data_IF_995148940013
#
_entry.id   IF_995148940013
#
_cell.length_a   1.000
_cell.length_b   1.000
_cell.length_c   1.000
_cell.angle_alpha   90.00
_cell.angle_beta   90.00
_cell.angle_gamma   90.00
#
_symmetry.space_group_name_H-M   'P 1'
#
loop_
_entity.id
_entity.type
_entity.pdbx_description
1 polymer ?
#
# COMPACT_ATOMS: atom_id res chain seq x y z
N UNK A 1 -50.71 -10.32 -2.59
CA UNK A 1 -50.57 -8.80 -2.83
C UNK A 1 -49.74 -8.06 -1.46
N UNK A 2 -48.94 -8.40 -1.45
CA UNK A 2 -47.47 -8.23 0.13
C UNK A 2 -46.53 -7.43 -0.16
N UNK A 3 -46.65 -6.24 -0.22
CA UNK A 3 -45.34 -5.22 -0.38
C UNK A 3 -44.30 -5.11 -1.39
N UNK A 4 -44.44 -5.37 -2.55
CA UNK A 4 -43.42 -4.46 -3.16
C UNK A 4 -42.34 -3.20 -3.03
N UNK A 5 -43.38 -2.20 -1.72
CA UNK A 5 -42.69 -1.31 -1.20
C UNK A 5 -41.46 -1.30 -0.35
N UNK A 6 -41.59 -2.21 0.88
CA UNK A 6 -40.99 -2.54 1.95
C UNK A 6 -39.42 -3.53 1.21
N UNK A 7 -39.78 -4.29 -0.04
CA UNK A 7 -38.63 -4.82 -0.52
C UNK A 7 -37.54 -3.93 -1.42
N UNK A 8 -38.62 -2.73 -2.10
CA UNK A 8 -38.01 -1.34 -2.85
C UNK A 8 -37.07 -0.86 -1.58
N UNK A 9 -37.92 -0.83 -0.85
CA UNK A 9 -37.23 0.09 0.69
C UNK A 9 -36.12 -0.35 0.87
N UNK A 10 -35.58 -1.59 1.23
CA UNK A 10 -34.03 -2.11 1.46
C UNK A 10 -33.39 -2.30 0.35
N UNK A 11 -33.78 -2.15 -0.78
CA UNK A 11 -33.02 -2.18 -2.12
C UNK A 11 -32.39 -0.42 -2.83
N UNK A 12 -32.82 0.65 -2.22
CA UNK A 12 -32.42 2.18 -2.24
C UNK A 12 -31.33 2.19 -2.26
N UNK A 13 -30.38 1.65 -1.00
CA UNK A 13 -28.85 2.60 -1.03
C UNK A 13 -28.31 1.83 -2.17
N UNK A 14 -28.44 0.25 -2.43
CA UNK A 14 -27.78 -0.48 -3.56
C UNK A 14 -27.83 0.36 -5.00
N UNK A 15 -29.21 0.82 -4.87
CA UNK A 15 -29.20 1.38 -6.24
C UNK A 15 -28.38 3.11 -5.82
N UNK A 16 -28.83 3.06 -4.67
CA UNK A 16 -28.18 4.87 -4.85
C UNK A 16 -26.43 4.45 -5.13
N UNK A 17 -26.05 3.94 -4.86
CA UNK A 17 -24.43 3.57 -4.72
C UNK A 17 -24.42 3.19 -6.34
N UNK A 18 -25.39 2.62 -7.31
CA UNK A 18 -25.28 1.68 -8.38
C UNK A 18 -24.53 -0.08 -8.49
N UNK A 19 -25.01 -0.16 -7.24
CA UNK A 19 -24.95 -1.78 -6.73
C UNK A 19 -25.99 -2.71 -7.01
N UNK A 20 -26.79 -2.88 -7.55
CA UNK A 20 -27.73 -3.47 -7.66
C UNK A 20 -27.67 -4.82 -8.16
N UNK A 21 -28.39 -5.86 -8.15
CA UNK A 21 -27.63 -7.47 -7.96
C UNK A 21 -28.55 -7.32 -9.48
N UNK A 22 -28.05 -8.23 -10.48
CA UNK A 22 -28.66 -8.22 -11.91
C UNK A 22 -30.19 -9.08 -11.60
N UNK A 23 -31.36 -8.90 -11.56
CA UNK A 23 -32.34 -8.91 -11.63
C UNK A 23 -33.44 -7.98 -10.96
N UNK A 24 -32.82 -6.69 -10.56
CA UNK A 24 -33.66 -5.78 -9.93
C UNK A 24 -33.86 -4.41 -10.66
N UNK A 25 -32.53 -4.25 -11.80
CA UNK A 25 -32.57 -2.90 -12.30
C UNK A 25 -33.49 -2.46 -13.18
N UNK A 26 -34.88 -3.29 -12.72
CA UNK A 26 -36.39 -2.61 -13.45
C UNK A 26 -37.14 -2.26 -12.24
N UNK A 27 -36.60 -3.39 -11.25
CA UNK A 27 -37.87 -3.12 -10.37
C UNK A 27 -38.28 -1.61 -9.69
N UNK A 28 -36.71 -1.60 -9.21
CA UNK A 28 -36.37 -0.19 -8.49
C UNK A 28 -36.62 1.08 -9.02
N UNK A 29 -36.56 1.79 -10.29
CA UNK A 29 -36.55 2.70 -11.55
C UNK A 29 -38.58 2.82 -11.80
N UNK A 30 -39.20 1.31 -11.60
CA UNK A 30 -40.94 1.28 -12.02
C UNK A 30 -41.53 1.36 -10.54
N UNK A 31 -40.92 1.08 -9.47
CA UNK A 31 -41.73 1.97 -8.03
C UNK A 31 -41.29 3.32 -7.86
N UNK A 32 -40.36 3.79 -8.25
CA UNK A 32 -39.63 5.25 -7.69
C UNK A 32 -40.90 6.34 -8.50
N UNK A 33 -41.15 5.17 -9.87
CA UNK A 33 -42.00 6.30 -10.41
C UNK A 33 -43.20 6.50 -10.01
N UNK A 34 -43.62 5.26 -9.49
CA UNK A 34 -45.31 5.22 -8.77
C UNK A 34 -45.40 5.79 -6.94
N UNK A 35 -44.02 5.90 -6.51
CA UNK A 35 -44.21 6.43 -4.76
C UNK A 35 -43.29 7.41 -4.77
N UNK A 36 -43.78 8.70 -4.12
CA UNK A 36 -43.16 9.92 -3.69
C UNK A 36 -42.43 9.46 -2.80
N UNK A 37 -42.68 9.19 -1.50
CA UNK A 37 -42.07 8.22 -0.40
C UNK A 37 -40.66 7.92 -0.76
N UNK A 38 -40.34 6.82 -1.25
CA UNK A 38 -38.98 6.32 -1.57
C UNK A 38 -38.23 7.04 -2.94
N UNK A 39 -38.92 8.15 -3.51
CA UNK A 39 -38.01 8.85 -4.34
C UNK A 39 -37.63 9.58 -4.18
N UNK A 40 -38.18 10.50 -2.94
CA UNK A 40 -37.05 11.57 -2.31
C UNK A 40 -36.44 10.71 -1.52
N UNK A 41 -36.57 9.63 -0.94
CA UNK A 41 -35.48 8.80 0.16
C UNK A 41 -34.27 8.67 -1.27
N UNK A 42 -34.67 8.29 -2.09
CA UNK A 42 -33.75 7.63 -3.24
C UNK A 42 -33.16 8.47 -3.23
N UNK A 43 -33.38 10.02 -3.53
CA UNK A 43 -32.79 11.14 -4.00
C UNK A 43 -31.98 11.58 -2.61
N UNK A 44 -32.13 11.86 -1.88
CA UNK A 44 -31.45 12.20 -0.03
C UNK A 44 -30.07 10.84 -0.06
N UNK A 45 -30.38 9.65 -0.49
CA UNK A 45 -29.09 9.15 -0.70
C UNK A 45 -28.20 9.04 -1.62
N UNK A 46 -28.47 9.19 -3.12
CA UNK A 46 -28.31 10.00 -4.14
C UNK A 46 -27.39 11.41 -4.02
N UNK A 47 -27.92 12.19 -3.34
CA UNK A 47 -26.77 13.12 -2.34
C UNK A 47 -25.79 13.25 -1.49
N UNK A 48 -26.28 12.14 -0.40
CA UNK A 48 -25.51 11.61 0.23
C UNK A 48 -24.21 10.55 0.04
N UNK A 49 -23.98 10.15 -1.40
CA UNK A 49 -23.20 9.38 -2.36
C UNK A 49 -22.63 10.33 -3.09
N UNK A 50 -22.95 11.33 -3.32
CA UNK A 50 -22.57 12.97 -4.50
C UNK A 50 -21.23 13.44 -3.41
N UNK A 51 -21.59 13.84 -1.69
CA UNK A 51 -21.36 14.44 -1.00
C UNK A 51 -19.89 13.71 -0.18
N UNK A 52 -20.01 11.85 -0.93
CA UNK A 52 -18.93 11.05 0.01
C UNK A 52 -18.26 10.84 -1.24
N UNK A 53 -18.35 11.55 -2.44
CA UNK A 53 -17.58 10.41 -3.93
C UNK A 53 -16.86 12.72 -4.37
N UNK A 54 -17.12 12.89 -3.28
CA UNK A 54 -16.66 15.00 -3.47
C UNK A 54 -17.31 15.88 -4.90
N UNK A 55 -18.33 15.16 -5.06
CA UNK A 55 -18.83 15.75 -6.29
C UNK A 55 -19.70 16.62 -6.04
N UNK A 56 -19.66 18.16 -6.00
CA UNK A 56 -20.30 19.37 -5.72
C UNK A 56 -21.88 19.40 -6.52
N UNK A 57 -22.84 19.02 -5.88
CA UNK A 57 -24.04 19.28 -7.19
C UNK A 57 -24.23 21.17 -6.84
N UNK A 58 -25.50 21.37 -7.64
CA UNK A 58 -25.46 22.27 -7.86
C UNK A 58 -26.92 22.75 -6.89
N UNK A 59 -26.11 23.97 -5.80
CA UNK A 59 -27.73 24.42 -4.99
C UNK A 59 -26.94 23.96 -3.48
N UNK A 60 -26.09 23.13 -2.60
CA UNK A 60 -26.19 23.08 -1.12
C UNK A 60 -25.35 24.27 -0.27
N UNK A 61 -25.86 24.93 -0.11
CA UNK A 61 -25.20 25.86 1.26
C UNK A 61 -25.43 25.33 2.27
N UNK A 62 -24.06 25.59 3.06
CA UNK A 62 -23.70 24.34 4.54
C UNK A 62 -24.05 25.19 5.65
N UNK A 63 -25.03 24.77 6.08
CA UNK A 63 -25.32 25.02 7.59
C UNK A 63 -24.00 25.13 8.66
N UNK A 64 -23.25 26.06 8.99
CA UNK A 64 -22.25 26.27 9.73
C UNK A 64 -23.06 25.62 11.07
N UNK A 65 -21.82 24.41 11.37
CA UNK A 65 -22.05 23.52 12.58
C UNK A 65 -20.59 23.48 13.18
N UNK A 66 -20.68 24.08 14.07
CA UNK A 66 -19.11 23.57 14.91
C UNK A 66 -18.77 22.81 15.56
N UNK A 67 -17.92 21.57 15.00
CA UNK A 67 -17.50 20.58 15.42
C UNK A 67 -16.16 20.39 16.21
N UNK A 68 -15.74 21.26 17.01
CA UNK A 68 -14.47 21.35 17.89
C UNK A 68 -14.47 19.77 18.69
N UNK A 69 -13.57 19.60 18.50
CA UNK A 69 -13.50 17.99 18.85
C UNK A 69 -13.05 16.78 18.12
N UNK A 70 -12.22 16.14 18.02
CA UNK A 70 -12.06 14.68 17.11
C UNK A 70 -12.29 14.84 15.31
N UNK A 71 -11.28 15.78 14.72
CA UNK A 71 -11.56 15.78 13.33
C UNK A 71 -10.27 14.67 13.07
N UNK A 72 -9.30 14.34 14.16
CA UNK A 72 -8.20 13.54 14.05
C UNK A 72 -8.69 12.25 13.88
N UNK A 73 -9.41 11.21 14.84
CA UNK A 73 -10.20 10.75 14.96
C UNK A 73 -11.19 10.56 14.11
N UNK A 74 -12.01 11.16 13.82
CA UNK A 74 -12.84 11.00 12.57
C UNK A 74 -11.70 10.91 11.49
N UNK A 75 -10.88 11.76 11.05
CA UNK A 75 -10.15 11.22 9.93
C UNK A 75 -9.36 10.08 9.92
N UNK A 76 -8.58 9.60 10.78
CA UNK A 76 -8.09 8.52 11.01
C UNK A 76 -9.49 7.23 10.83
N UNK A 77 -11.06 7.84 11.55
CA UNK A 77 -11.63 6.22 10.99
C UNK A 77 -12.35 6.49 9.70
N UNK A 78 -12.22 7.54 8.84
CA UNK A 78 -12.42 7.99 7.17
C UNK A 78 -11.79 7.55 6.67
N UNK A 79 -10.14 7.36 6.79
CA UNK A 79 -9.12 6.55 6.47
C UNK A 79 -9.82 5.37 6.36
N UNK A 80 -9.38 4.99 7.75
CA UNK A 80 -10.41 3.26 7.61
C UNK A 80 -10.95 2.58 6.96
N UNK A 81 -12.09 3.82 6.72
CA UNK A 81 -13.56 3.13 6.42
C UNK A 81 -13.52 3.64 4.95
N UNK A 82 -13.09 4.99 4.25
CA UNK A 82 -12.42 4.04 2.74
C UNK A 82 -11.62 3.32 2.42
N UNK A 83 -12.05 2.43 2.42
CA UNK A 83 -11.71 1.29 1.45
C UNK A 83 -12.12 1.53 0.15
N UNK A 84 -11.62 2.32 -0.91
CA UNK A 84 -11.48 1.65 -2.20
C UNK A 84 -11.30 0.35 -2.49
N UNK A 85 -12.44 -0.88 -2.21
CA UNK A 85 -12.20 -1.29 -2.79
C UNK A 85 -12.39 -1.96 -4.30
N UNK A 86 -10.93 -1.71 -5.08
CA UNK A 86 -10.79 -1.19 -6.31
C UNK A 86 -11.67 -2.63 -6.89
N UNK A 87 -12.67 -2.68 -7.67
CA UNK A 87 -13.03 -3.65 -8.21
C UNK A 87 -12.77 -4.58 -9.02
N UNK A 88 -12.44 -5.90 -8.61
CA UNK A 88 -11.61 -7.06 -9.92
C UNK A 88 -10.13 -6.99 -8.95
N UNK A 89 -9.39 -6.44 -7.88
CA UNK A 89 -8.48 -6.32 -7.61
C UNK A 89 -8.28 -7.85 -6.33
N UNK A 90 -7.12 -8.73 -6.68
CA UNK A 90 -6.93 -9.98 -6.11
C UNK A 90 -6.35 -9.47 -4.56
N UNK A 91 -6.63 -11.06 -3.91
CA UNK A 91 -6.37 -10.57 -2.55
C UNK A 91 -4.11 -10.34 -2.17
N UNK A 92 -3.58 -10.84 -3.03
CA UNK A 92 -2.60 -10.34 -3.18
C UNK A 92 -1.95 -8.91 -3.94
N UNK A 93 -2.90 -8.40 -4.84
CA UNK A 93 -2.50 -7.13 -4.86
C UNK A 93 -3.47 -6.08 -4.14
N UNK A 94 -4.04 -6.30 -3.16
CA UNK A 94 -5.02 -5.41 -2.71
C UNK A 94 -3.96 -4.89 -1.47
N UNK A 95 -2.74 -5.26 -0.83
CA UNK A 95 -2.07 -4.40 0.07
C UNK A 95 -1.39 -3.11 -0.69
N UNK A 96 -1.16 -3.01 -2.40
CA UNK A 96 -0.51 -2.44 -2.99
C UNK A 96 -1.40 -1.44 -3.73
N UNK A 97 -2.64 -1.85 -3.67
CA UNK A 97 -4.15 -1.06 -4.19
C UNK A 97 -3.86 -0.26 -2.74
N UNK A 98 -4.22 -0.29 -1.68
CA UNK A 98 -4.50 0.45 -0.51
C UNK A 98 -3.16 1.23 -0.37
N UNK A 99 -1.68 0.78 -0.26
CA UNK A 99 -0.74 1.66 0.00
C UNK A 99 -0.54 3.05 -1.33
N UNK A 100 -1.27 2.39 -2.72
CA UNK A 100 -1.53 3.58 -3.22
C UNK A 100 -2.07 4.85 -2.68
N UNK A 101 -3.62 4.06 -2.15
CA UNK A 101 -4.88 5.03 -2.38
C UNK A 101 -4.24 5.88 -0.98
N UNK A 102 -2.94 5.11 0.12
CA UNK A 102 -2.60 6.20 1.43
C UNK A 102 -1.64 7.19 0.93
N UNK A 103 -0.74 7.00 -0.37
CA UNK A 103 -0.32 7.99 -0.89
C UNK A 103 -0.94 8.92 -1.70
N UNK A 104 -2.21 8.57 -2.44
CA UNK A 104 -2.94 9.56 -3.20
C UNK A 104 -3.41 10.32 -1.95
N UNK A 105 -3.82 10.10 -0.87
CA UNK A 105 -4.64 10.73 0.28
C UNK A 105 -3.72 11.65 0.67
N UNK A 106 -2.41 11.17 0.69
CA UNK A 106 -1.36 12.34 1.43
C UNK A 106 -0.76 13.09 0.49
N UNK A 107 -1.09 13.29 -0.79
CA UNK A 107 -0.30 14.10 -1.88
C UNK A 107 -0.84 15.72 -1.62
N UNK A 108 -2.27 15.55 -1.46
CA UNK A 108 -2.59 17.33 -1.17
C UNK A 108 -2.01 18.07 -0.17
N UNK A 109 -1.57 16.96 1.15
CA UNK A 109 -0.86 17.96 1.87
C UNK A 109 0.71 18.77 1.35
N UNK A 110 1.16 17.61 0.49
CA UNK A 110 2.74 18.40 -0.20
C UNK A 110 1.98 20.00 -0.77
N UNK A 111 1.39 20.18 -1.09
CA UNK A 111 1.38 21.50 -1.92
C UNK A 111 2.09 22.90 -0.91
N UNK A 112 3.16 23.57 -1.43
CA UNK A 112 3.51 24.42 -1.64
C UNK A 112 4.98 23.72 -0.89
N UNK A 113 4.91 22.32 -0.44
CA UNK A 113 6.30 21.72 0.33
C UNK A 113 7.02 20.71 0.02
N UNK A 114 7.13 20.20 -1.81
CA UNK A 114 7.40 19.20 -2.08
C UNK A 114 8.96 19.28 -2.43
N UNK A 115 9.62 20.60 -1.46
CA UNK A 115 11.24 20.54 -1.39
C UNK A 115 11.63 20.17 -0.18
N UNK A 116 10.80 19.67 0.41
CA UNK A 116 10.78 18.82 2.17
C UNK A 116 11.60 18.13 1.94
N UNK A 117 12.86 17.86 2.44
CA UNK A 117 13.89 16.34 2.66
C UNK A 117 12.77 15.52 3.27
N UNK A 118 12.87 14.07 2.96
CA UNK A 118 12.55 13.04 3.47
C UNK A 118 13.06 12.19 4.05
N UNK A 119 13.90 11.30 2.84
CA UNK A 119 15.19 10.33 3.47
C UNK A 119 16.38 10.12 2.06
N UNK A 120 17.36 9.87 2.88
CA UNK A 120 18.66 9.78 1.64
C UNK A 120 18.99 11.91 1.94
N UNK A 121 19.05 12.14 0.76
CA UNK A 121 19.40 13.11 0.08
C UNK A 121 17.89 13.69 -0.54
N UNK A 122 17.15 13.00 -0.60
CA UNK A 122 15.45 13.18 -1.55
C UNK A 122 15.25 13.90 -0.36
N UNK A 123 13.60 14.84 -1.28
CA UNK A 123 13.15 15.41 -0.78
C UNK A 123 11.48 15.03 -1.21
N UNK A 124 10.46 15.41 -0.99
CA UNK A 124 9.21 14.77 -1.18
C UNK A 124 8.90 14.35 -2.92
N UNK A 125 9.68 15.62 -3.71
CA UNK A 125 9.27 14.97 -4.88
C UNK A 125 9.98 14.20 -5.41
N UNK A 126 11.16 14.08 -5.19
CA UNK A 126 12.33 12.82 -5.31
C UNK A 126 12.00 11.42 -5.30
N UNK A 127 11.18 11.36 -4.25
CA UNK A 127 10.78 10.09 -3.76
C UNK A 127 9.44 9.85 -4.05
N UNK A 128 8.63 10.93 -4.83
CA UNK A 128 7.10 10.42 -5.63
C UNK A 128 8.24 9.72 -7.19
N UNK A 129 9.04 10.85 -7.35
CA UNK A 129 9.52 9.63 -9.23
C UNK A 129 10.35 8.42 -8.04
N UNK A 130 11.08 8.43 -7.75
CA UNK A 130 11.72 6.90 -6.84
C UNK A 130 10.76 5.87 -7.08
N UNK A 131 9.42 6.31 -6.61
CA UNK A 131 7.86 4.86 -6.69
C UNK A 131 7.78 5.20 -8.77
N UNK A 132 7.96 5.63 -9.07
CA UNK A 132 7.83 5.63 -10.89
C UNK A 132 9.09 4.77 -11.24
N UNK A 133 10.14 5.04 -10.70
CA UNK A 133 11.31 4.11 -10.69
C UNK A 133 11.11 2.75 -10.43
N UNK A 134 10.46 2.56 -9.04
CA UNK A 134 10.43 1.18 -8.32
C UNK A 134 9.38 0.53 -9.20
N UNK A 135 8.49 1.02 -9.24
CA UNK A 135 7.17 0.44 -10.16
C UNK A 135 7.58 -0.36 -11.96
N UNK A 136 8.21 0.54 -12.15
CA UNK A 136 8.61 -0.03 -13.36
C UNK A 136 9.28 -1.06 -13.28
N UNK A 137 9.87 -1.66 -12.43
CA UNK A 137 10.53 -2.50 -12.30
C UNK A 137 9.55 -4.09 -12.46
N UNK A 138 8.41 -4.04 -12.28
CA UNK A 138 7.28 -4.81 -12.01
C UNK A 138 6.63 -4.23 -13.39
N UNK A 139 6.18 -3.10 -13.85
CA UNK A 139 5.43 -3.18 -14.94
C UNK A 139 5.93 -3.43 -16.23
N UNK A 140 7.11 -3.75 -16.52
CA UNK A 140 7.78 -4.36 -18.08
C UNK A 140 7.55 -5.06 -17.78
N UNK A 141 8.08 -6.15 -16.85
CA UNK A 141 7.74 -7.51 -16.98
C UNK A 141 6.76 -8.00 -17.29
N UNK A 142 5.63 -7.38 -16.45
CA UNK A 142 4.16 -7.82 -16.73
C UNK A 142 3.56 -7.11 -18.71
N UNK A 143 4.53 -6.84 -19.21
CA UNK A 143 4.01 -6.20 -20.86
C UNK A 143 3.62 -4.27 -20.48
N UNK A 144 3.67 -3.52 -19.58
CA UNK A 144 3.33 -2.41 -19.40
C UNK A 144 4.31 -1.94 -20.06
N UNK A 145 4.33 -0.81 -20.98
CA UNK A 145 4.94 0.33 -21.36
C UNK A 145 5.75 1.28 -20.49
N UNK A 146 7.14 0.92 -20.40
CA UNK A 146 7.78 2.12 -19.75
C UNK A 146 7.49 3.61 -20.09
N UNK A 147 7.03 4.38 -19.13
CA UNK A 147 7.01 6.17 -19.12
C UNK A 147 8.19 6.28 -19.27
N UNK A 148 9.43 6.31 -19.11
CA UNK A 148 10.42 7.19 -19.24
C UNK A 148 11.59 6.75 -19.87
N UNK A 149 12.40 7.24 -20.43
CA UNK A 149 13.13 6.61 -21.50
C UNK A 149 14.05 5.70 -20.40
N UNK A 150 15.09 4.64 -21.06
CA UNK A 150 15.68 3.60 -20.47
C UNK A 150 16.81 4.92 -19.84
N UNK A 151 17.31 3.92 -18.79
CA UNK A 151 19.03 4.86 -18.80
C UNK A 151 19.92 4.01 -19.22
N UNK A 152 21.12 4.16 -19.49
CA UNK A 152 22.14 3.70 -20.29
C UNK A 152 22.78 2.94 -18.88
N UNK A 153 22.89 1.78 -19.44
CA UNK A 153 23.05 0.93 -18.16
C UNK A 153 24.58 -0.05 -18.77
N UNK A 154 26.02 0.74 -18.46
CA UNK A 154 26.96 -0.59 -18.58
C UNK A 154 27.15 -2.25 -18.54
N UNK A 155 27.09 -2.77 -19.38
CA UNK A 155 26.84 -4.29 -19.54
C UNK A 155 28.07 -4.81 -18.27
N UNK A 156 27.21 -5.49 -17.79
CA UNK A 156 27.72 -6.63 -16.63
C UNK A 156 27.38 -5.38 -15.00
N UNK A 157 26.85 -4.22 -15.09
CA UNK A 157 26.60 -3.47 -13.86
C UNK A 157 25.87 -4.26 -12.79
N UNK A 158 26.18 -4.26 -11.50
CA UNK A 158 25.81 -5.03 -10.63
C UNK A 158 24.33 -4.71 -10.24
N UNK A 159 23.55 -4.91 -10.17
CA UNK A 159 21.66 -5.18 -10.30
C UNK A 159 21.52 -4.08 -9.32
N UNK A 160 22.32 -3.75 -8.05
CA UNK A 160 21.99 -2.86 -7.24
C UNK A 160 22.39 -1.37 -7.51
N UNK A 161 23.86 -1.18 -8.46
CA UNK A 161 24.11 -0.13 -9.44
C UNK A 161 22.98 0.39 -10.16
N UNK A 162 22.75 -0.83 -10.79
CA UNK A 162 21.59 -0.56 -12.04
C UNK A 162 20.51 0.25 -11.33
N UNK A 163 20.13 -0.32 -10.18
CA UNK A 163 18.97 0.04 -10.00
C UNK A 163 18.73 1.31 -8.95
N UNK A 164 20.13 2.01 -8.66
CA UNK A 164 20.93 3.24 -8.29
C UNK A 164 20.65 4.47 -9.07
N UNK A 165 20.99 4.03 -10.38
CA UNK A 165 21.01 4.50 -11.64
C UNK A 165 19.80 5.05 -12.20
N UNK A 166 19.43 4.00 -12.11
CA UNK A 166 17.62 4.45 -12.78
C UNK A 166 16.76 5.09 -12.35
N UNK A 167 16.98 4.90 -10.50
CA UNK A 167 16.58 5.80 -9.52
C UNK A 167 16.52 7.39 -9.95
N UNK A 168 17.95 7.20 -9.90
CA UNK A 168 18.91 8.61 -10.10
C UNK A 168 17.85 9.55 -11.52
N UNK A 169 18.19 8.77 -12.62
CA UNK A 169 18.11 8.95 -13.78
C UNK A 169 16.17 9.26 -13.67
N UNK A 170 15.77 8.54 -13.30
CA UNK A 170 14.06 9.34 -13.16
C UNK A 170 14.01 10.55 -12.03
N UNK A 171 14.36 10.21 -10.99
CA UNK A 171 14.22 11.64 -10.20
C UNK A 171 14.88 12.77 -11.31
N UNK A 172 16.01 12.91 -11.56
CA UNK A 172 16.51 13.82 -12.19
C UNK A 172 15.57 14.43 -13.86
N UNK A 173 14.89 13.45 -14.19
CA UNK A 173 13.83 13.54 -15.25
C UNK A 173 12.77 14.52 -14.41
N UNK A 174 12.24 13.88 -13.70
CA UNK A 174 11.15 14.29 -12.67
C UNK A 174 11.08 15.85 -12.30
N UNK A 175 12.71 15.67 -11.42
CA UNK A 175 12.98 17.28 -10.65
C UNK A 175 12.45 18.20 -12.30
N UNK A 176 12.71 17.46 -13.46
CA UNK A 176 12.66 18.79 -14.23
C UNK A 176 11.12 19.19 -15.10
N UNK A 177 10.47 18.61 -14.33
CA UNK A 177 9.08 18.72 -14.13
C UNK A 177 8.01 19.33 -13.23
N UNK A 178 6.70 19.85 -13.47
CA UNK A 178 6.09 19.89 -12.44
C UNK A 178 5.80 18.56 -11.01
N UNK A 179 5.58 18.78 -9.66
CA UNK A 179 5.07 18.14 -9.46
C UNK A 179 3.83 16.81 -9.88
N UNK A 180 2.86 17.94 -9.51
CA UNK A 180 1.85 17.45 -10.25
C UNK A 180 1.91 16.43 -11.41
N UNK A 181 2.41 16.95 -12.41
CA UNK A 181 2.82 15.93 -13.52
C UNK A 181 3.53 14.19 -12.74
N UNK A 182 4.87 14.43 -12.01
CA UNK A 182 5.53 13.54 -11.27
C UNK A 182 4.54 12.92 -10.66
N UNK A 183 3.21 13.49 -10.30
CA UNK A 183 2.02 12.37 -9.34
C UNK A 183 1.05 11.51 -10.56
N UNK A 184 0.82 12.21 -11.59
CA UNK A 184 0.29 12.02 -12.51
C UNK A 184 0.66 10.58 -13.44
N UNK A 185 2.13 10.83 -13.22
CA UNK A 185 3.07 9.75 -14.01
C UNK A 185 3.24 8.76 -13.33
N UNK A 186 2.65 9.14 -11.69
CA UNK A 186 3.09 7.73 -10.35
C UNK A 186 1.66 7.11 -10.46
N UNK A 187 0.48 8.22 -10.58
CA UNK A 187 -0.78 7.46 -10.18
C UNK A 187 -1.12 6.52 -11.49
N UNK A 188 -0.59 6.84 -12.94
CA UNK A 188 -0.80 6.44 -14.24
C UNK A 188 -0.26 4.78 -14.20
N UNK A 189 1.17 4.62 -13.86
CA UNK A 189 1.84 3.70 -13.91
C UNK A 189 0.99 2.86 -12.65
N UNK A 190 1.06 2.75 -11.27
CA UNK A 190 -0.32 2.43 -10.07
C UNK A 190 -0.88 1.64 -10.94
N UNK A 191 -1.54 2.67 -11.54
CA UNK A 191 -2.84 1.90 -12.23
C UNK A 191 -2.97 1.04 -13.44
N UNK A 192 -2.01 1.63 -14.05
CA UNK A 192 -1.77 0.36 -14.83
C UNK A 192 -1.33 -1.06 -14.58
N UNK A 193 -0.34 -1.37 -13.45
CA UNK A 193 0.03 -2.03 -12.22
C UNK A 193 -1.32 -3.13 -11.95
N UNK A 194 -2.35 -1.97 -11.69
CA UNK A 194 -3.12 -2.60 -11.04
C UNK A 194 -4.45 -2.74 -11.56
N UNK A 195 -3.84 -2.50 -13.39
CA UNK A 195 -4.67 -3.21 -14.35
C UNK A 195 -4.12 -4.56 -14.88
N UNK A 196 -2.81 -4.88 -14.63
CA UNK A 196 -2.91 -5.99 -15.27
C UNK A 196 -3.63 -7.53 -15.13
N UNK A 197 -3.56 -8.39 -15.86
CA UNK A 197 -4.24 -9.68 -15.52
C UNK A 197 -3.92 -10.40 -14.25
N UNK A 198 -2.59 -10.09 -13.72
CA UNK A 198 -2.01 -10.78 -12.49
C UNK A 198 -2.18 -10.42 -11.46
N UNK A 199 -2.58 -8.69 -11.49
CA UNK A 199 -3.26 -8.28 -10.24
C UNK A 199 -4.74 -8.41 -10.02
N UNK A 200 -5.31 -9.48 -10.84
CA UNK A 200 -6.81 -9.34 -10.99
C UNK A 200 -6.96 -11.05 -10.91
N UNK A 201 -5.61 -12.05 -11.14
CA UNK A 201 -6.06 -13.28 -11.25
C UNK A 201 -4.61 -13.81 -10.35
N UNK A 202 -5.05 -14.42 -9.09
CA UNK A 202 -3.82 -15.28 -8.36
C UNK A 202 -3.01 -16.81 -9.26
N UNK A 203 -3.64 -17.03 -10.37
CA UNK A 203 -3.60 -18.09 -10.70
C UNK A 203 -2.15 -17.80 -11.78
N UNK A 204 -1.99 -16.46 -12.68
CA UNK A 204 -1.48 -15.91 -13.39
C UNK A 204 -0.59 -14.85 -12.27
N UNK A 205 -0.79 -15.04 -11.36
CA UNK A 205 0.20 -13.99 -10.08
C UNK A 205 1.47 -15.21 -9.79
N UNK A 206 0.84 -16.75 -9.75
CA UNK A 206 1.86 -17.49 -9.35
C UNK A 206 3.06 -17.61 -10.23
N UNK A 207 3.25 -17.30 -11.54
CA UNK A 207 4.35 -17.10 -12.64
C UNK A 207 5.39 -16.60 -12.13
N UNK A 208 6.75 -16.87 -11.80
CA UNK A 208 7.73 -16.53 -11.15
C UNK A 208 8.45 -15.34 -12.51
N UNK A 209 9.25 -13.87 -11.77
CA UNK A 209 9.54 -12.82 -12.35
C UNK A 209 10.69 -12.88 -11.57
N UNK A 210 11.80 -12.48 -12.26
CA UNK A 210 13.20 -11.85 -11.76
C UNK A 210 13.06 -10.13 -11.69
N UNK A 211 12.53 -9.41 -10.31
CA UNK A 211 12.38 -8.33 -10.03
C UNK A 211 13.65 -8.26 -9.15
N UNK A 212 14.70 -6.85 -9.36
CA UNK A 212 16.02 -6.99 -8.32
C UNK A 212 16.53 -8.10 -7.63
N UNK A 213 16.45 -9.02 -8.61
CA UNK A 213 17.72 -10.22 -8.59
C UNK A 213 16.55 -11.16 -7.60
N UNK A 214 15.59 -10.54 -7.38
CA UNK A 214 14.91 -11.81 -6.34
C UNK A 214 13.55 -11.51 -7.57
N UNK A 215 13.95 -13.61 -7.62
CA UNK A 215 13.16 -14.24 -8.30
C UNK A 215 11.59 -14.60 -7.50
N UNK A 216 10.81 -14.11 -7.28
CA UNK A 216 9.60 -14.46 -6.33
C UNK A 216 7.86 -14.69 -7.96
N UNK A 217 7.52 -15.19 -7.04
CA UNK A 217 5.49 -15.03 -7.48
C UNK A 217 5.50 -13.95 -7.98
N UNK A 218 5.04 -13.01 -9.33
CA UNK A 218 3.84 -11.86 -9.59
C UNK A 218 3.50 -11.22 -8.30
N UNK A 219 2.55 -12.40 -7.62
CA UNK A 219 1.83 -11.89 -6.55
C UNK A 219 2.54 -11.52 -5.27
N UNK A 220 4.16 -11.43 -5.24
CA UNK A 220 4.78 -11.20 -3.82
C UNK A 220 5.32 -10.42 -4.45
N UNK A 221 5.69 -10.05 -5.58
CA UNK A 221 6.22 -8.22 -6.22
C UNK A 221 5.41 -7.63 -5.82
N UNK A 222 4.00 -7.64 -5.99
CA UNK A 222 2.92 -6.70 -5.67
C UNK A 222 2.81 -6.50 -3.84
N UNK A 223 3.08 -7.60 -3.33
CA UNK A 223 3.43 -6.99 -2.29
C UNK A 223 4.96 -6.51 -1.89
N UNK A 224 5.87 -6.71 -2.62
CA UNK A 224 6.85 -6.00 -1.89
C UNK A 224 6.38 -4.27 -2.64
N UNK A 225 5.60 -3.92 -3.79
CA UNK A 225 5.55 -2.86 -4.26
C UNK A 225 4.48 -2.15 -2.93
N UNK A 226 3.75 -2.70 -2.66
CA UNK A 226 3.06 -2.13 -1.34
C UNK A 226 4.05 -1.81 0.40
N UNK A 227 5.09 -3.26 0.65
CA UNK A 227 5.98 -2.55 1.09
C UNK A 227 6.19 -1.08 0.86
N UNK A 228 7.19 -0.80 -0.17
CA UNK A 228 7.55 0.63 -1.20
C UNK A 228 6.72 1.51 -0.57
N UNK A 229 5.70 1.74 -1.20
CA UNK A 229 4.86 2.87 -1.42
C UNK A 229 4.20 3.11 0.34
N UNK A 230 4.16 2.28 0.89
CA UNK A 230 3.61 2.37 2.05
C UNK A 230 4.98 3.01 3.13
N UNK A 231 6.61 2.40 2.90
CA UNK A 231 7.61 2.96 3.60
C UNK A 231 7.51 4.28 3.37
N UNK A 232 7.62 4.34 2.03
CA UNK A 232 7.70 6.16 1.03
C UNK A 232 6.53 7.12 1.97
N UNK A 233 5.39 6.47 1.67
CA UNK A 233 4.54 7.45 2.33
C UNK A 233 4.61 7.72 4.01
N UNK A 234 5.62 6.48 4.55
CA UNK A 234 5.25 6.97 6.31
C UNK A 234 6.56 7.54 6.46
N UNK A 235 7.67 7.72 5.53
CA UNK A 235 9.11 8.56 5.32
C UNK A 235 8.35 10.08 4.58
N UNK A 236 7.30 10.10 4.15
CA UNK A 236 6.91 11.56 3.70
C UNK A 236 6.04 12.23 4.71
N UNK A 237 5.01 11.14 5.14
CA UNK A 237 4.01 11.97 6.93
C UNK A 237 5.37 12.24 7.98
N UNK A 238 6.52 11.31 8.05
CA UNK A 238 7.23 11.77 9.18
C UNK A 238 8.06 13.33 9.23
N UNK A 239 8.19 13.45 7.33
CA UNK A 239 9.27 14.92 7.16
C UNK A 239 7.63 16.43 7.51
N UNK A 240 6.85 15.92 6.98
CA UNK A 240 5.51 16.43 6.92
C UNK A 240 4.52 16.85 8.60
N UNK A 241 5.13 15.88 9.97
CA UNK A 241 5.01 16.09 10.89
C UNK A 241 3.49 15.65 11.16
N UNK A 242 3.18 14.52 10.18
CA UNK A 242 1.56 14.15 9.84
C UNK A 242 1.75 12.39 10.09
N UNK A 243 1.04 11.52 11.02
CA UNK A 243 0.98 10.66 11.35
C UNK A 243 0.54 9.69 10.44
N UNK A 244 1.19 9.02 9.77
CA UNK A 244 0.67 7.92 8.49
C UNK A 244 0.42 6.74 9.17
N UNK A 245 -1.05 6.16 9.28
CA UNK A 245 -1.41 4.69 9.82
C UNK A 245 -0.14 3.52 9.55
N UNK A 246 -0.55 2.42 9.86
CA UNK A 246 -0.07 1.43 9.56
C UNK A 246 -0.81 0.50 8.52
N UNK A 247 -0.39 -0.34 7.74
CA UNK A 247 -1.24 -0.70 6.67
C UNK A 247 -2.26 -1.66 7.93
N UNK A 248 -3.46 -1.82 7.05
CA UNK A 248 -4.48 -2.71 7.73
C UNK A 248 -3.81 -4.24 8.28
N UNK A 249 -4.26 -4.71 9.15
CA UNK A 249 -3.71 -5.96 9.85
C UNK A 249 -3.44 -7.12 8.66
N UNK A 250 -3.97 -7.40 8.01
CA UNK A 250 -4.24 -8.37 6.87
C UNK A 250 -3.36 -8.45 6.26
N UNK A 251 -2.68 -6.74 5.58
CA UNK A 251 -1.75 -6.66 5.03
C UNK A 251 -0.09 -6.30 5.25
N UNK A 252 -0.34 -5.57 6.68
CA UNK A 252 1.16 -6.06 7.30
C UNK A 252 1.09 -7.46 7.51
N UNK A 253 0.50 -8.25 8.01
CA UNK A 253 0.55 -9.96 7.87
C UNK A 253 1.89 -10.14 6.68
N UNK A 254 0.54 -9.73 5.39
CA UNK A 254 1.40 -10.19 4.31
C UNK A 254 2.65 -9.89 4.46
N UNK A 255 3.19 -8.50 4.05
CA UNK A 255 4.03 -8.02 3.90
C UNK A 255 5.70 -8.49 5.09
N UNK A 256 4.77 -8.78 6.66
CA UNK A 256 5.82 -9.48 7.43
C UNK A 256 6.48 -10.59 6.56
N UNK A 257 5.49 -11.77 6.76
CA UNK A 257 5.20 -12.99 6.07
C UNK A 257 6.52 -13.03 5.03
N UNK A 258 6.15 -12.31 3.93
CA UNK A 258 7.07 -12.05 2.94
C UNK A 258 8.80 -11.76 3.61
N UNK A 259 8.41 -10.96 4.22
CA UNK A 259 10.13 -10.54 4.42
C UNK A 259 10.71 -11.54 5.14
N UNK A 260 9.88 -12.52 6.35
CA UNK A 260 10.41 -13.11 6.97
C UNK A 260 11.23 -14.61 6.30
N UNK A 261 10.15 -14.45 5.16
CA UNK A 261 10.11 -15.85 4.51
C UNK A 261 11.98 -15.23 3.42
N UNK A 262 11.86 -14.32 3.08
CA UNK A 262 13.15 -13.83 1.95
C UNK A 262 14.55 -13.74 3.13
N UNK A 263 14.20 -13.50 4.49
CA UNK A 263 15.44 -13.25 5.72
C UNK A 263 15.92 -14.78 6.08
N UNK A 264 14.72 -15.62 6.08
CA UNK A 264 15.15 -17.03 5.95
C UNK A 264 15.83 -18.22 5.12
N UNK A 265 15.94 -17.07 3.63
CA UNK A 265 16.80 -17.62 2.76
C UNK A 265 17.94 -17.23 2.55
N UNK A 266 18.38 -15.67 3.68
CA UNK A 266 19.69 -15.27 3.75
C UNK A 266 20.45 -15.93 5.22
N UNK A 267 19.48 -16.42 6.13
CA UNK A 267 19.89 -16.71 7.11
C UNK A 267 20.37 -18.58 7.50
N UNK A 268 19.95 -19.48 5.96
CA UNK A 268 19.84 -20.52 6.05
C UNK A 268 21.35 -21.61 6.56
N UNK A 269 22.62 -20.99 7.19
CA UNK A 269 23.30 -21.48 7.58
C UNK A 269 24.13 -20.68 9.00
N UNK A 270 23.05 -19.99 9.34
CA UNK A 270 23.17 -19.08 10.42
C UNK A 270 22.23 -19.62 11.57
N UNK A 271 23.28 -19.32 13.26
CA UNK A 271 22.32 -19.78 13.97
C UNK A 271 21.47 -19.89 14.28
N UNK A 272 20.78 -20.65 15.10
CA UNK A 272 19.15 -20.65 14.88
C UNK A 272 18.69 -20.26 15.73
N UNK A 273 17.89 -19.06 15.51
CA UNK A 273 16.81 -18.19 16.38
C UNK A 273 15.23 -17.83 16.34
N UNK A 274 14.63 -18.40 17.07
CA UNK A 274 13.36 -19.13 17.00
C UNK A 274 12.95 -16.63 17.27
N UNK A 275 12.51 -16.37 15.98
CA UNK A 275 11.86 -15.03 15.57
C UNK A 275 10.18 -15.04 15.56
N UNK A 276 10.29 -14.01 16.58
CA UNK A 276 8.38 -13.84 16.98
C UNK A 276 8.08 -12.28 16.94
N UNK A 277 6.89 -12.66 15.76
CA UNK A 277 6.32 -11.08 15.94
C UNK A 277 5.19 -10.92 16.48
N UNK A 278 5.25 -10.04 17.22
CA UNK A 278 4.38 -9.78 18.18
C UNK A 278 3.33 -8.81 17.91
N UNK A 279 1.94 -9.38 17.53
CA UNK A 279 0.91 -8.32 17.07
C UNK A 279 -0.35 -8.37 18.13
N UNK A 280 -0.87 -7.48 17.47
CA UNK A 280 -2.11 -7.24 18.49
C UNK A 280 -3.54 -8.20 18.75
N UNK A 281 -3.64 -8.92 17.15
CA UNK A 281 -4.23 -10.19 16.42
C UNK A 281 -3.40 -11.72 17.34
N UNK A 282 -2.58 -11.55 16.71
CA UNK A 282 -1.42 -13.42 17.37
C UNK A 282 -0.25 -12.88 17.08
N UNK A 283 0.63 -13.85 17.95
CA UNK A 283 1.92 -13.79 17.85
C UNK A 283 2.03 -14.80 16.81
N UNK A 284 2.94 -14.26 16.12
CA UNK A 284 3.32 -15.59 14.59
C UNK A 284 4.63 -15.50 15.10
N UNK A 285 5.39 -17.38 15.11
CA UNK A 285 6.76 -17.12 15.39
C UNK A 285 7.16 -18.13 14.05
N UNK A 286 8.49 -18.39 13.81
CA UNK A 286 9.60 -18.56 12.75
C UNK A 286 10.85 -19.35 13.68
N UNK A 287 11.86 -19.81 13.23
CA UNK A 287 12.89 -20.56 13.45
C UNK A 287 13.44 -20.05 12.10
N UNK A 288 14.35 -18.94 12.08
CA UNK A 288 15.68 -18.72 11.23
C UNK A 288 16.45 -19.31 11.54
N UNK A 289 17.50 -19.47 10.52
CA UNK A 289 18.54 -20.21 10.69
C UNK A 289 18.89 -21.79 10.59
N UNK A 290 20.07 -22.47 10.47
CA UNK A 290 20.01 -23.31 10.11
C UNK A 290 18.64 -24.91 10.83
N UNK A 291 18.60 -25.46 10.38
CA UNK A 291 17.29 -26.79 10.88
C UNK A 291 18.28 -27.97 11.73
N UNK A 292 20.04 -27.88 11.09
CA UNK A 292 20.77 -29.06 12.16
C UNK A 292 20.94 -28.46 13.27
N UNK A 293 20.85 -28.05 13.98
CA UNK A 293 21.43 -27.03 15.32
C UNK A 293 19.63 -26.43 16.25
N UNK A 294 20.04 -26.84 17.78
CA UNK A 294 19.33 -26.14 18.41
C UNK A 294 18.98 -24.77 18.18
N UNK A 295 17.52 -24.30 18.70
CA UNK A 295 17.90 -22.85 18.83
C UNK A 295 18.77 -22.04 20.09
N UNK A 296 19.36 -21.18 19.57
CA UNK A 296 20.32 -20.22 20.32
C UNK A 296 19.98 -19.02 20.82
N UNK A 297 19.07 -18.52 19.97
CA UNK A 297 18.05 -17.09 20.92
C UNK A 297 16.54 -16.96 20.49
N UNK A 298 16.22 -16.41 21.44
CA UNK A 298 14.33 -15.48 21.25
C UNK A 298 14.48 -14.57 20.70
N UNK A 299 14.05 -13.91 19.75
CA UNK A 299 14.33 -12.43 19.29
C UNK A 299 12.94 -12.26 18.68
N UNK A 300 11.89 -11.40 19.52
CA UNK A 300 10.53 -10.76 19.52
C UNK A 300 10.52 -9.21 18.84
N UNK A 301 9.88 -9.09 18.07
CA UNK A 301 9.70 -7.51 17.32
C UNK A 301 8.18 -7.21 17.43
N UNK A 302 8.03 -5.81 17.33
CA UNK A 302 6.63 -5.75 16.52
C UNK A 302 6.34 -5.71 15.40
N UNK A 303 5.22 -6.19 14.51
CA UNK A 303 5.43 -5.83 13.30
C UNK A 303 5.72 -4.90 12.26
N UNK A 304 5.25 -3.19 13.34
CA UNK A 304 5.94 -2.46 12.11
C UNK A 304 6.91 -2.14 12.13
N UNK A 305 7.62 -2.03 13.69
CA UNK A 305 9.15 -1.90 14.12
C UNK A 305 10.15 -2.90 12.92
N UNK A 306 9.73 -4.23 13.01
CA UNK A 306 10.30 -5.18 11.99
C UNK A 306 10.07 -4.58 10.63
N UNK A 307 8.78 -4.40 10.15
CA UNK A 307 9.34 -3.54 8.57
C UNK A 307 9.75 -2.11 8.61
N UNK A 308 9.78 -1.31 9.43
CA UNK A 308 10.57 -0.41 9.61
C UNK A 308 12.43 -0.50 9.69
N UNK A 309 12.69 -1.90 10.21
CA UNK A 309 14.12 -1.84 10.32
C UNK A 309 14.70 -2.59 8.69
N UNK A 310 13.37 -3.25 7.80
CA UNK A 310 13.80 -4.08 6.53
C UNK A 310 13.57 -3.03 5.94
N UNK A 311 13.05 -2.17 6.08
CA UNK A 311 12.85 -0.58 4.97
C UNK A 311 14.44 0.35 5.35
N UNK A 312 15.22 0.32 6.45
CA UNK A 312 16.37 0.90 6.79
C UNK A 312 15.86 1.82 7.47
N UNK A 313 14.42 2.17 7.98
CA UNK A 313 14.29 3.56 8.91
C UNK A 313 14.52 3.04 10.42
N UNK A 314 14.90 1.82 10.62
CA UNK A 314 15.76 1.53 12.24
C UNK A 314 16.90 0.88 12.09
N UNK A 315 17.99 1.30 12.78
CA UNK A 315 19.12 0.77 12.68
C UNK A 315 18.78 -0.72 13.66
N UNK A 316 19.68 -1.34 13.41
CA UNK A 316 19.36 -2.69 14.13
C UNK A 316 19.81 -2.72 15.55
N UNK A 317 20.58 -1.92 16.01
CA UNK A 317 21.04 -1.71 17.47
C UNK A 317 20.14 -0.79 18.54
N UNK A 318 18.74 -0.44 17.50
CA UNK A 318 18.22 0.29 18.14
C UNK A 318 17.04 0.22 17.75
N UNK A 319 16.60 -0.92 17.19
CA UNK A 319 15.14 -1.31 16.94
C UNK A 319 14.67 -2.07 18.40
N UNK A 320 13.26 -1.64 18.83
CA UNK A 320 12.89 -2.08 19.45
C UNK A 320 12.31 -3.34 19.45
N UNK A 321 13.07 -4.22 20.57
CA UNK A 321 12.73 -5.68 20.42
C UNK A 321 13.13 -6.15 22.02
N UNK A 322 12.46 -7.89 22.47
CA UNK A 322 13.23 -8.34 22.99
C UNK A 322 14.05 -9.34 22.63
N UNK A 323 14.88 -9.53 23.79
CA UNK A 323 16.28 -10.96 23.09
C UNK A 323 16.33 -11.95 24.26
N UNK A 324 16.39 -13.15 24.43
CA UNK A 324 16.90 -14.32 25.20
C UNK A 324 17.86 -14.97 24.85
N UNK A 325 18.75 -15.31 25.42
CA UNK A 325 19.55 -16.06 24.44
C UNK A 325 20.93 -15.46 24.12
N UNK A 326 21.46 -16.01 22.86
CA UNK A 326 22.62 -15.51 22.02
C UNK A 326 22.28 -14.29 21.80
N UNK A 327 22.91 -13.43 21.89
CA UNK A 327 23.05 -11.53 21.27
C UNK A 327 23.80 -11.92 20.07
N UNK A 328 24.27 -12.25 20.14
CA UNK A 328 25.27 -12.76 18.90
C UNK A 328 24.08 -13.08 17.47
N UNK A 329 23.88 -13.72 17.95
CA UNK A 329 22.65 -14.93 17.10
C UNK A 329 21.85 -13.87 16.42
N UNK A 330 21.31 -13.24 17.75
CA UNK A 330 20.04 -12.43 17.78
C UNK A 330 20.24 -10.92 16.95
N UNK A 331 21.56 -9.86 16.72
CA UNK A 331 21.91 -9.67 16.31
C UNK A 331 22.16 -9.75 15.28
N UNK A 332 22.90 -11.18 14.29
CA UNK A 332 22.77 -11.52 13.12
C UNK A 332 21.62 -11.43 11.88
N UNK A 333 20.46 -11.69 12.88
CA UNK A 333 18.96 -11.89 12.20
C UNK A 333 18.80 -10.35 11.95
N UNK A 334 18.99 -8.92 12.84
CA UNK A 334 18.87 -7.91 12.69
C UNK A 334 19.93 -7.12 11.54
N UNK A 335 20.73 -7.47 11.71
CA UNK A 335 21.84 -6.95 10.46
C UNK A 335 21.39 -7.06 9.20
N UNK A 336 21.20 -8.82 9.57
CA UNK A 336 20.81 -9.66 7.77
C UNK A 336 19.14 -8.57 7.14
N UNK A 337 18.61 -8.44 8.10
CA UNK A 337 16.91 -7.45 8.27
C UNK A 337 17.18 -6.57 7.59
N UNK A 338 18.81 -5.87 8.01
CA UNK A 338 18.69 -4.11 7.85
C UNK A 338 19.18 -4.77 6.12
N UNK A 339 19.99 -5.57 5.63
CA UNK A 339 20.76 -5.56 4.53
C UNK A 339 19.18 -5.54 3.21
N UNK A 340 18.14 -5.90 3.94
CA UNK A 340 16.95 -6.23 2.82
C UNK A 340 16.70 -4.64 2.18
N UNK A 341 16.83 -3.41 2.97
CA UNK A 341 16.63 -2.05 2.77
C UNK A 341 17.72 -2.07 1.44
N UNK A 342 16.68 -1.91 0.32
CA UNK A 342 17.29 -1.83 -1.12
C UNK A 342 16.53 -0.45 -1.34
N UNK A 343 17.39 0.79 -1.03
CA UNK A 343 17.11 2.30 -0.79
C UNK A 343 16.50 2.51 0.49
#
# INVERSE_FOLDING_TARGET
>A
MTNDHDGVRELLAAWAVGALPPGDDRTVPLHLAGCETCAAEAERLRDTVRLLDGTPGPGAAVPGGSVNGSVDGVLATALRSRRPRVPGVAPHAAPYAAAVAGLQALVPELDGRWGTPVVHDWDAHATVAHLVAADEHLAVPLGVDARLPASHLPEGIPAGDAWARRTADVIAHEHGRTPGETVATWAAQAAALLATPEARDPELAARAVTVMGLRLPVADHFVVRAFEAWIHTDDIGRALGLPVPPPPAEHLERLVRLAVRILGLALRDAPPVLFEITGPTSDTSWVLGSDAEPVTAELALDPVDFCLLVGGRHAPQEVPRRVAGDEGAARNVLETAATLAWL
#
